data_IF_374933156406
#
_entry.id   IF_374933156406
#
_cell.length_a   1.000
_cell.length_b   1.000
_cell.length_c   1.000
_cell.angle_alpha   90.00
_cell.angle_beta   90.00
_cell.angle_gamma   90.00
#
_symmetry.space_group_name_H-M   'P 1'
#
loop_
_entity.id
_entity.type
_entity.pdbx_description
1 polymer ?
#
# COMPACT_ATOMS: atom_id res chain seq x y z
N UNK A 1 19.55 6.74 -15.37
CA UNK A 1 17.79 7.22 -15.48
C UNK A 1 18.35 8.90 -15.35
N UNK A 2 17.64 9.90 -15.66
CA UNK A 2 17.81 11.63 -15.88
C UNK A 2 16.78 11.96 -14.61
N UNK A 3 17.43 12.99 -14.24
CA UNK A 3 17.32 13.49 -12.41
C UNK A 3 16.33 13.99 -12.74
N UNK A 4 15.10 13.75 -11.79
CA UNK A 4 13.77 14.58 -11.53
C UNK A 4 13.88 15.92 -11.85
N UNK A 5 12.96 16.08 -12.29
CA UNK A 5 12.34 17.82 -12.42
C UNK A 5 11.21 17.82 -11.53
N UNK A 6 11.43 19.48 -11.32
CA UNK A 6 9.91 20.28 -10.73
C UNK A 6 8.40 19.56 -11.62
N UNK A 7 8.58 19.48 -13.29
CA UNK A 7 7.55 18.73 -13.91
C UNK A 7 7.57 17.72 -13.64
N UNK A 8 8.54 16.65 -13.36
CA UNK A 8 8.15 15.74 -13.56
C UNK A 8 6.93 15.53 -11.93
N UNK A 9 7.72 16.24 -10.85
CA UNK A 9 6.64 16.16 -9.81
C UNK A 9 5.22 16.41 -9.37
N UNK A 10 5.62 17.63 -10.15
CA UNK A 10 3.81 18.25 -10.61
C UNK A 10 2.91 17.73 -11.13
N UNK A 11 3.36 17.19 -12.55
CA UNK A 11 2.73 16.15 -13.34
C UNK A 11 2.14 14.85 -12.89
N UNK A 12 3.29 13.75 -12.18
CA UNK A 12 2.93 13.01 -11.38
C UNK A 12 2.32 12.34 -10.32
N UNK A 13 2.57 13.89 -9.64
CA UNK A 13 1.62 14.10 -8.17
C UNK A 13 0.55 14.76 -8.70
N UNK A 14 0.35 15.00 -9.32
CA UNK A 14 -1.52 15.47 -9.51
C UNK A 14 -2.22 13.91 -9.89
N UNK A 15 -1.29 13.49 -11.28
CA UNK A 15 -1.98 11.97 -11.29
C UNK A 15 -1.81 11.05 -9.70
N UNK A 16 -1.26 11.12 -9.29
CA UNK A 16 -0.59 10.29 -8.03
C UNK A 16 -2.21 10.94 -6.54
N UNK A 17 -2.34 11.96 -6.39
CA UNK A 17 -3.09 12.82 -5.87
C UNK A 17 -4.86 11.84 -6.73
N UNK A 18 -4.82 12.65 -7.67
CA UNK A 18 -6.35 11.89 -8.17
C UNK A 18 -6.71 10.06 -7.96
N UNK A 19 -5.19 9.40 -8.63
CA UNK A 19 -5.47 8.23 -8.31
C UNK A 19 -5.57 7.81 -6.84
N UNK A 20 -4.86 8.88 -5.54
CA UNK A 20 -5.07 8.12 -4.27
C UNK A 20 -6.57 8.42 -3.93
N UNK A 21 -7.31 9.24 -4.42
CA UNK A 21 -8.93 10.12 -4.00
C UNK A 21 -9.69 8.73 -4.61
N UNK A 22 -9.32 8.02 -5.82
CA UNK A 22 -10.35 7.33 -6.22
C UNK A 22 -9.85 5.79 -5.74
N UNK A 23 -8.77 5.15 -5.28
CA UNK A 23 -8.57 3.71 -4.94
C UNK A 23 -8.93 4.08 -3.31
N UNK A 24 -8.00 4.98 -2.48
CA UNK A 24 -8.50 4.84 -0.71
C UNK A 24 -9.53 4.62 -0.49
N UNK A 25 -10.65 4.84 -0.77
CA UNK A 25 -11.90 4.30 0.07
C UNK A 25 -11.92 2.78 0.18
N UNK A 26 -11.45 2.20 -1.19
CA UNK A 26 -11.48 0.94 -1.55
C UNK A 26 -10.30 0.10 -0.86
N UNK A 27 -9.18 0.72 -0.56
CA UNK A 27 -8.14 -0.04 0.04
C UNK A 27 -8.36 -0.06 1.85
N UNK A 28 -9.10 1.00 2.18
CA UNK A 28 -9.72 1.12 3.50
C UNK A 28 -10.58 -0.05 3.83
N UNK A 29 -11.82 -0.01 3.26
CA UNK A 29 -12.77 -1.10 3.29
C UNK A 29 -11.62 -2.40 3.38
N UNK A 30 -10.72 -2.93 2.23
CA UNK A 30 -10.30 -4.12 2.36
C UNK A 30 -9.04 -4.36 3.84
N UNK A 31 -8.66 -3.19 4.29
CA UNK A 31 -7.84 -3.17 5.38
C UNK A 31 -8.66 -3.36 6.46
N UNK A 32 -9.80 -2.66 6.32
CA UNK A 32 -10.29 -3.08 7.83
C UNK A 32 -10.48 -4.12 8.01
N UNK A 33 -11.35 -4.84 6.82
CA UNK A 33 -11.51 -6.08 6.71
C UNK A 33 -10.67 -7.53 7.43
N UNK A 34 -9.42 -6.74 6.76
CA UNK A 34 -8.21 -7.97 7.41
C UNK A 34 -7.58 -7.00 8.56
N UNK A 35 -7.94 -6.37 9.21
CA UNK A 35 -7.70 -5.55 10.86
C UNK A 35 -6.79 -4.56 10.78
N UNK A 36 -6.69 -3.85 9.72
CA UNK A 36 -5.79 -2.74 9.68
C UNK A 36 -5.78 -1.76 9.40
N UNK A 37 -5.64 -0.60 10.01
CA UNK A 37 -5.73 0.69 9.47
C UNK A 37 -5.07 1.36 9.02
N UNK A 38 -5.50 2.27 7.81
CA UNK A 38 -4.47 2.35 6.84
C UNK A 38 -4.35 3.91 6.79
N UNK A 39 -2.14 4.29 7.05
CA UNK A 39 -2.20 6.30 6.84
C UNK A 39 -1.52 6.02 5.54
N UNK A 40 -1.75 7.33 4.19
CA UNK A 40 -1.14 7.94 3.63
C UNK A 40 0.22 8.46 3.63
N UNK A 41 1.55 8.60 3.72
CA UNK A 41 2.83 9.20 3.70
C UNK A 41 3.34 9.53 2.81
N UNK A 42 4.02 10.29 2.90
CA UNK A 42 4.89 10.73 1.85
C UNK A 42 4.27 12.54 0.93
N UNK A 43 5.53 12.79 0.22
CA UNK A 43 5.02 13.79 -0.73
C UNK A 43 3.49 13.85 -1.83
N UNK A 44 3.51 12.42 -2.40
CA UNK A 44 2.68 12.05 -3.37
C UNK A 44 3.50 12.40 -5.26
N UNK A 45 4.58 12.73 -4.81
CA UNK A 45 4.85 13.58 -6.14
C UNK A 45 5.77 12.44 -7.02
N UNK A 46 6.33 11.27 -6.32
CA UNK A 46 6.59 10.01 -6.78
C UNK A 46 6.18 9.13 -7.12
N UNK A 47 5.59 8.49 -5.62
CA UNK A 47 4.91 7.71 -5.33
C UNK A 47 3.52 7.38 -4.63
N UNK A 48 2.78 6.67 -4.25
CA UNK A 48 2.11 6.90 -2.98
C UNK A 48 2.21 5.93 -2.39
N UNK A 49 3.11 6.59 -0.92
CA UNK A 49 3.11 5.55 0.07
C UNK A 49 1.89 5.17 0.91
N UNK A 50 1.58 3.87 1.06
CA UNK A 50 0.59 3.75 2.36
C UNK A 50 1.62 2.81 3.53
N UNK A 51 0.78 2.75 4.95
CA UNK A 51 1.00 1.88 6.01
C UNK A 51 0.17 1.26 6.51
N UNK A 52 0.24 0.70 6.87
CA UNK A 52 -0.95 -0.50 7.36
C UNK A 52 -0.63 -0.72 8.75
N UNK A 53 -1.25 -0.43 9.10
CA UNK A 53 -1.20 -0.55 11.32
C UNK A 53 -2.27 -1.60 11.81
N UNK A 54 -1.99 -2.79 12.20
CA UNK A 54 -2.65 -3.53 12.57
C UNK A 54 -3.26 -2.61 14.11
N UNK A 55 -4.91 -2.88 13.85
CA UNK A 55 -5.73 -2.01 14.52
C UNK A 55 -6.34 -3.11 15.76
N UNK A 56 -6.63 -4.00 14.67
CA UNK A 56 -7.39 -5.03 16.01
C UNK A 56 -6.76 -6.25 16.95
N UNK A 57 -6.97 -6.89 18.01
CA UNK A 57 -6.14 -7.37 19.05
C UNK A 57 -6.03 -8.70 18.43
N UNK A 58 -6.89 -9.69 17.50
CA UNK A 58 -6.74 -11.32 17.18
C UNK A 58 -7.55 -10.76 15.67
N UNK A 59 -7.15 -11.76 15.03
CA UNK A 59 -8.04 -12.25 14.10
C UNK A 59 -7.28 -11.34 13.01
N UNK A 60 -5.81 -10.72 13.27
CA UNK A 60 -5.08 -9.36 11.85
C UNK A 60 -4.60 -10.80 11.22
N UNK A 61 -5.06 -10.55 9.59
CA UNK A 61 -4.29 -11.19 8.71
C UNK A 61 -3.04 -11.30 8.33
N UNK A 62 -2.74 -11.64 7.50
CA UNK A 62 -0.83 -11.73 7.41
C UNK A 62 -1.14 -10.57 6.73
N UNK A 63 0.30 -10.13 5.99
CA UNK A 63 0.55 -9.32 5.44
C UNK A 63 0.37 -9.61 4.06
N UNK A 64 1.31 -10.77 3.49
CA UNK A 64 0.60 -11.61 2.58
C UNK A 64 -1.01 -11.03 1.70
N UNK A 65 -1.75 -11.41 2.56
CA UNK A 65 -3.28 -11.71 2.72
C UNK A 65 -4.29 -10.38 2.91
N UNK A 66 -3.63 -9.19 3.42
CA UNK A 66 -3.54 -8.06 3.54
C UNK A 66 -3.19 -7.15 1.76
N UNK A 67 -1.71 -7.82 1.35
CA UNK A 67 -1.37 -7.02 0.12
C UNK A 67 -2.27 -8.02 -0.72
N UNK A 68 -2.62 -8.73 -1.27
CA UNK A 68 -3.74 -9.97 -1.93
C UNK A 68 -4.84 -8.78 -2.05
N UNK A 69 -5.71 -9.06 -1.06
CA UNK A 69 -6.83 -7.98 -0.36
C UNK A 69 -6.74 -6.19 -0.95
N UNK A 70 -5.68 -5.76 -0.67
CA UNK A 70 -5.43 -4.09 -1.31
C UNK A 70 -5.66 -4.25 -2.63
N UNK A 71 -4.96 -5.34 -3.64
CA UNK A 71 -4.10 -5.24 -4.53
C UNK A 71 -5.62 -5.62 -5.64
N UNK A 72 -6.44 -6.69 -5.45
CA UNK A 72 -7.73 -6.76 -5.55
C UNK A 72 -8.80 -5.92 -5.52
N UNK A 73 -8.87 -4.99 -4.52
CA UNK A 73 -9.48 -4.09 -4.39
C UNK A 73 -9.17 -2.80 -5.52
N UNK A 74 -7.99 -2.34 -5.28
CA UNK A 74 -7.56 -1.00 -6.24
C UNK A 74 -7.71 -2.07 -7.79
N UNK A 75 -7.55 -3.18 -8.33
CA UNK A 75 -7.83 -3.61 -9.48
C UNK A 75 -9.60 -3.76 -9.63
N UNK A 76 -10.66 -3.92 -8.46
CA UNK A 76 -11.64 -3.60 -9.11
C UNK A 76 -12.02 -2.19 -9.15
N UNK A 77 -11.39 -1.26 -8.79
CA UNK A 77 -11.62 0.42 -9.07
C UNK A 77 -10.79 0.53 -10.59
N UNK A 78 -9.43 0.03 -10.75
CA UNK A 78 -8.99 0.98 -12.13
C UNK A 78 -8.27 -0.24 -12.98
N UNK A 79 -9.35 -1.41 -12.83
CA UNK A 79 -8.97 -2.19 -13.86
C UNK A 79 -7.95 -3.29 -13.72
N UNK A 80 -6.59 -2.66 -13.91
CA UNK A 80 -5.04 -3.33 -13.72
C UNK A 80 -4.46 -2.80 -12.31
N UNK A 81 -4.33 -3.51 -11.54
CA UNK A 81 -3.25 -3.82 -10.50
C UNK A 81 -2.53 -4.79 -10.03
N UNK A 82 -1.46 -4.89 -10.23
CA UNK A 82 0.21 -6.28 -9.81
C UNK A 82 0.94 -5.50 -8.82
N UNK A 83 1.89 -6.92 -8.37
CA UNK A 83 2.40 -6.95 -7.66
C UNK A 83 3.79 -8.08 -7.95
N UNK A 84 4.94 -7.70 -8.14
CA UNK A 84 6.21 -8.90 -8.16
C UNK A 84 6.30 -10.10 -7.06
N UNK A 85 4.95 -11.18 -7.51
CA UNK A 85 5.16 -12.12 -6.54
C UNK A 85 6.02 -12.88 -6.29
N UNK A 86 7.33 -12.81 -7.28
CA UNK A 86 8.90 -13.27 -6.77
C UNK A 86 9.57 -11.85 -5.71
N UNK A 87 9.02 -11.41 -5.56
CA UNK A 87 10.27 -10.61 -4.74
C UNK A 87 9.53 -10.32 -3.44
N UNK A 88 10.96 -10.82 -2.41
CA UNK A 88 10.66 -10.48 -0.99
C UNK A 88 10.26 -9.19 -0.86
N UNK A 89 9.54 -9.64 0.28
CA UNK A 89 9.54 -8.31 0.96
C UNK A 89 10.57 -7.56 1.32
N UNK A 90 10.65 -6.33 1.57
CA UNK A 90 11.78 -5.86 2.34
C UNK A 90 11.43 -5.46 3.94
N UNK A 91 12.56 -6.15 4.44
CA UNK A 91 12.19 -5.29 5.88
C UNK A 91 12.65 -3.82 6.04
N UNK A 92 12.14 -3.18 6.79
CA UNK A 92 12.24 -1.62 6.90
C UNK A 92 12.64 -1.28 8.45
N UNK A 93 13.22 -0.06 9.27
CA UNK A 93 12.98 0.35 10.31
C UNK A 93 11.51 -0.23 11.19
N UNK A 94 11.46 -0.59 12.49
CA UNK A 94 10.39 -0.95 13.17
C UNK A 94 9.56 -1.83 13.20
N UNK A 95 10.49 -2.98 11.93
CA UNK A 95 10.36 -4.54 11.93
C UNK A 95 9.13 -4.10 10.43
N UNK A 96 9.01 -2.94 10.09
CA UNK A 96 7.92 -3.13 9.24
C UNK A 96 8.39 -3.91 7.86
N UNK A 97 7.44 -4.65 7.03
CA UNK A 97 7.71 -5.02 5.94
C UNK A 97 7.13 -3.97 4.79
N UNK A 98 7.91 -4.01 3.89
CA UNK A 98 7.27 -2.90 2.35
C UNK A 98 7.28 -3.79 1.18
N UNK A 99 6.16 -3.75 0.88
CA UNK A 99 6.47 -4.26 -0.63
C UNK A 99 5.28 -3.38 -1.82
N UNK A 100 5.80 -3.23 -3.33
CA UNK A 100 5.26 -2.11 -4.22
C UNK A 100 3.99 -2.63 -5.02
N UNK A 101 3.29 -2.16 -5.18
CA UNK A 101 1.66 -2.43 -6.31
C UNK A 101 1.98 -1.41 -7.43
N UNK A 102 1.76 -2.00 -8.61
CA UNK A 102 1.97 -1.46 -9.91
C UNK A 102 0.74 -1.23 -10.44
N UNK A 103 0.39 0.24 -10.15
CA UNK A 103 -0.86 0.35 -10.77
C UNK A 103 -1.35 0.97 -12.15
N UNK A 104 -2.17 0.59 -12.95
CA UNK A 104 -2.65 1.30 -14.04
C UNK A 104 -3.87 2.17 -14.03
N UNK A 105 -3.88 3.26 -14.45
CA UNK A 105 -5.23 3.87 -15.15
C UNK A 105 -5.08 4.78 -16.04
N UNK A 106 -5.93 4.29 -17.06
CA UNK A 106 -5.91 5.10 -18.41
C UNK A 106 -4.17 4.56 -18.86
N UNK A 107 -3.92 5.91 -19.53
CA UNK A 107 -2.61 5.60 -20.14
C UNK A 107 -1.46 5.84 -19.06
N UNK A 108 -1.78 6.07 -17.72
CA UNK A 108 -0.64 6.52 -16.74
C UNK A 108 -0.48 5.10 -15.80
N UNK A 109 0.55 5.46 -14.78
CA UNK A 109 1.25 4.31 -14.14
C UNK A 109 1.29 4.83 -12.68
N UNK A 110 1.05 4.35 -11.49
CA UNK A 110 1.84 4.68 -10.23
C UNK A 110 2.81 3.48 -9.69
N UNK A 111 3.23 4.00 -8.86
CA UNK A 111 3.90 3.33 -7.91
C UNK A 111 3.03 3.48 -6.67
N UNK A 112 2.44 1.92 -5.78
CA UNK A 112 1.98 2.34 -4.38
C UNK A 112 2.75 1.64 -3.82
N UNK A 113 3.28 2.02 -2.88
CA UNK A 113 3.89 1.52 -2.09
C UNK A 113 3.55 1.31 -0.58
N UNK A 114 3.35 -0.25 -0.10
CA UNK A 114 2.61 -0.80 0.63
C UNK A 114 3.85 -1.45 2.03
N UNK A 115 3.47 -0.71 2.96
CA UNK A 115 4.09 -0.83 4.17
C UNK A 115 3.37 -1.41 4.97
N UNK A 116 3.78 -2.58 5.70
CA UNK A 116 3.10 -2.82 7.06
C UNK A 116 3.91 -3.22 8.16
N UNK A 117 2.97 -2.51 9.20
CA UNK A 117 3.62 -2.70 10.50
C UNK A 117 3.33 -4.52 11.35
N UNK A 118 4.76 -4.84 11.91
CA UNK A 118 4.23 -6.20 12.47
C UNK A 118 3.52 -6.40 13.59
N UNK A 119 2.19 -7.39 13.64
CA UNK A 119 1.56 -7.57 14.74
C UNK A 119 2.59 -8.05 15.78
N UNK A 120 2.06 -7.50 16.98
CA UNK A 120 2.59 -7.45 18.27
C UNK A 120 1.73 -8.44 19.15
N UNK A 121 2.00 -9.88 19.12
CA UNK A 121 0.91 -10.55 19.91
C UNK A 121 1.23 -10.27 21.61
N UNK A 122 -0.17 -9.94 21.62
CA UNK A 122 -0.42 -9.65 23.58
C UNK A 122 0.51 -10.88 24.41
N UNK A 123 0.97 -10.30 25.17
CA UNK A 123 1.58 -11.14 26.31
C UNK A 123 1.46 -12.52 26.58
N UNK A 124 0.35 -13.14 26.44
CA UNK A 124 -0.37 -14.65 26.42
C UNK A 124 0.33 -15.39 25.68
N UNK A 125 0.84 -15.23 24.40
CA UNK A 125 1.45 -16.85 23.75
C UNK A 125 2.66 -17.35 24.23
N UNK A 126 3.03 -17.31 25.57
CA UNK A 126 4.03 -17.59 26.39
C UNK A 126 3.28 -18.94 26.81
N UNK A 127 2.56 -20.08 26.19
CA UNK A 127 1.92 -21.13 26.93
C UNK A 127 2.30 -22.43 27.06
#
# INVERSE_FOLDING_TARGET
MRDRTDADDIVQGAYNRALLDLILPAIRRAALDAGYAITVHGSLNRDIDLVAIPWIEHNVWTKEALRDAICGAVRGVVGRCHYHANREWTVKPHGRFATTLLVWCGQNTADLDLSVMPTIHGKDDEG
#
